data_IF_466006589883
#
_entry.id   IF_466006589883
#
_cell.length_a   1.000
_cell.length_b   1.000
_cell.length_c   1.000
_cell.angle_alpha   90.00
_cell.angle_beta   90.00
_cell.angle_gamma   90.00
#
_symmetry.space_group_name_H-M   'P 1'
#
loop_
_entity.id
_entity.type
_entity.pdbx_description
1 polymer ?
#
# COMPACT_ATOMS: atom_id res chain seq x y z
N UNK A 1 16.36 10.16 -7.97
CA UNK A 1 16.07 9.64 -9.56
C UNK A 1 14.75 9.51 -9.20
N UNK A 2 13.89 9.17 -10.48
CA UNK A 2 12.44 8.71 -10.49
C UNK A 2 12.45 7.64 -10.71
N UNK A 3 11.70 6.45 -9.72
CA UNK A 3 11.91 5.21 -9.89
C UNK A 3 11.28 5.25 -11.14
N UNK A 4 11.22 3.69 -11.89
CA UNK A 4 11.37 3.34 -13.11
C UNK A 4 10.35 2.26 -12.80
N UNK A 5 8.93 1.93 -12.90
CA UNK A 5 7.84 1.44 -12.28
C UNK A 5 7.82 -0.29 -13.12
N UNK A 6 8.68 -0.14 -14.10
CA UNK A 6 8.28 -1.41 -14.68
C UNK A 6 9.48 -2.40 -14.43
N UNK A 7 10.57 -1.92 -13.40
CA UNK A 7 11.51 -2.53 -12.58
C UNK A 7 10.68 -3.36 -11.57
N UNK A 8 9.28 -3.35 -11.15
CA UNK A 8 8.95 -3.54 -9.86
C UNK A 8 7.46 -4.45 -10.31
N UNK A 9 6.76 -5.64 -9.48
CA UNK A 9 5.77 -6.31 -9.30
C UNK A 9 4.50 -5.80 -9.83
N UNK A 10 4.47 -4.17 -9.41
CA UNK A 10 3.35 -3.56 -9.85
C UNK A 10 3.71 -2.10 -9.72
N UNK A 11 2.93 -1.56 -10.59
CA UNK A 11 2.90 0.10 -10.86
C UNK A 11 2.34 0.59 -9.72
N UNK A 12 2.94 2.08 -9.09
CA UNK A 12 2.21 2.65 -8.33
C UNK A 12 0.61 3.06 -8.07
N UNK A 13 -0.14 2.80 -9.27
CA UNK A 13 -1.70 2.80 -9.14
C UNK A 13 -2.38 1.68 -8.95
N UNK A 14 -1.57 0.67 -9.48
CA UNK A 14 -1.72 -1.22 -8.72
C UNK A 14 -1.71 -1.27 -7.32
N UNK A 15 -0.67 -0.72 -7.01
CA UNK A 15 -0.44 -0.59 -5.52
C UNK A 15 -1.13 0.11 -4.85
N UNK A 16 -1.52 1.61 -5.08
CA UNK A 16 -2.64 1.68 -4.36
C UNK A 16 -3.97 1.46 -4.62
N UNK A 17 -4.33 0.95 -5.79
CA UNK A 17 -5.55 0.34 -5.74
C UNK A 17 -5.66 -0.99 -5.22
N UNK A 18 -4.34 -1.63 -5.08
CA UNK A 18 -4.51 -2.97 -4.14
C UNK A 18 -4.54 -3.01 -2.82
N UNK A 19 -3.62 -1.66 -1.92
CA UNK A 19 -3.76 -1.86 -0.48
C UNK A 19 -4.91 -0.95 -0.27
N UNK A 20 -5.89 -0.36 -0.69
CA UNK A 20 -7.53 -0.21 -0.91
C UNK A 20 -8.06 -0.98 -0.91
N UNK A 21 -8.02 -1.91 -1.89
CA UNK A 21 -8.98 -3.48 -1.85
C UNK A 21 -8.24 -4.25 -0.48
N UNK A 22 -7.57 -4.30 -0.24
CA UNK A 22 -7.19 -5.25 0.95
C UNK A 22 -7.08 -4.67 2.36
N UNK A 23 -7.79 -3.20 2.20
CA UNK A 23 -8.47 -2.38 3.44
C UNK A 23 -9.96 -2.65 3.53
N UNK A 24 -10.19 -2.62 2.22
CA UNK A 24 -11.71 -2.20 2.55
C UNK A 24 -12.23 -4.44 2.78
N UNK A 25 -11.40 -5.51 2.07
CA UNK A 25 -11.61 -6.53 2.51
C UNK A 25 -12.06 -7.09 3.81
N UNK A 26 -12.29 -5.84 4.70
CA UNK A 26 -12.14 -6.45 6.22
C UNK A 26 -13.73 -5.52 6.98
N UNK A 27 -14.58 -5.06 5.79
CA UNK A 27 -15.54 -4.27 5.52
C UNK A 27 -16.83 -4.68 5.33
N UNK A 28 -18.18 -4.82 5.89
CA UNK A 28 -19.75 -5.34 5.01
C UNK A 28 -20.43 -3.87 4.68
N UNK A 29 -21.80 -4.29 4.01
CA UNK A 29 -22.40 -3.22 4.23
C UNK A 29 -22.14 -1.93 4.53
N UNK A 30 -22.98 -1.25 5.61
CA UNK A 30 -22.65 0.56 5.27
C UNK A 30 -22.06 0.87 5.97
N UNK A 31 -20.50 -0.49 6.75
CA UNK A 31 -19.32 0.12 7.09
C UNK A 31 -18.40 -0.21 6.00
N UNK A 32 -18.70 -0.77 5.06
CA UNK A 32 -18.14 -0.78 3.68
C UNK A 32 -18.01 0.55 2.97
N UNK A 33 -19.12 1.35 2.74
CA UNK A 33 -19.76 2.54 2.22
C UNK A 33 -18.93 3.55 3.29
N UNK A 34 -19.30 3.85 4.26
CA UNK A 34 -18.38 4.44 5.27
C UNK A 34 -16.73 4.86 5.37
N UNK A 35 -16.27 3.57 5.12
CA UNK A 35 -15.09 3.49 5.01
C UNK A 35 -14.18 3.81 3.73
N UNK A 36 -15.19 3.63 2.68
CA UNK A 36 -14.57 3.87 1.33
C UNK A 36 -14.59 5.59 1.05
N UNK A 37 -15.56 6.05 1.69
CA UNK A 37 -15.79 7.43 1.75
C UNK A 37 -14.53 8.15 2.56
N UNK A 38 -14.44 7.60 3.92
CA UNK A 38 -13.19 7.77 4.72
C UNK A 38 -11.75 7.71 3.91
N UNK A 39 -11.43 6.39 3.17
CA UNK A 39 -10.03 6.32 2.43
C UNK A 39 -10.28 7.81 1.11
N UNK A 40 -11.16 8.07 0.95
CA UNK A 40 -11.16 8.73 -0.87
C UNK A 40 -11.01 10.47 -0.40
N UNK A 41 -11.75 10.73 1.17
CA UNK A 41 -10.98 12.11 1.36
C UNK A 41 -10.07 11.87 2.19
N UNK A 42 -8.85 10.76 2.83
CA UNK A 42 -8.27 11.00 3.49
C UNK A 42 -7.08 10.72 2.29
N UNK A 43 -6.76 9.78 1.37
CA UNK A 43 -6.36 10.30 -0.18
C UNK A 43 -6.14 11.68 -0.96
N UNK A 44 -7.30 12.07 -0.41
CA UNK A 44 -7.65 13.47 -1.43
C UNK A 44 -6.76 14.64 -0.08
N UNK A 45 -6.54 14.56 0.67
CA UNK A 45 -6.27 15.58 2.26
C UNK A 45 -4.61 15.02 2.01
N UNK A 46 -4.14 13.45 1.70
CA UNK A 46 -2.73 13.18 2.22
C UNK A 46 -2.46 12.29 0.43
N UNK A 47 -2.23 12.94 -0.30
CA UNK A 47 -2.30 11.69 -1.42
C UNK A 47 -0.57 11.25 -1.74
N UNK A 48 0.22 11.67 -0.75
CA UNK A 48 1.57 11.23 -0.84
C UNK A 48 1.30 9.75 -0.04
N UNK A 49 0.45 9.98 1.03
CA UNK A 49 0.63 8.97 2.05
C UNK A 49 1.10 7.63 1.36
N UNK A 50 0.10 6.98 0.71
CA UNK A 50 0.56 5.77 0.20
C UNK A 50 2.02 5.41 -1.11
N UNK A 51 2.02 6.94 -1.80
CA UNK A 51 3.50 6.87 -2.35
C UNK A 51 4.52 6.64 -1.77
N UNK A 52 4.55 7.22 -0.51
CA UNK A 52 5.38 6.67 0.52
C UNK A 52 5.76 5.04 0.98
N UNK A 53 4.88 4.56 0.97
CA UNK A 53 4.81 3.27 1.10
C UNK A 53 4.95 2.09 0.15
N UNK A 54 4.67 2.66 -1.01
CA UNK A 54 5.34 2.16 -2.68
C UNK A 54 6.69 2.69 -2.70
N UNK A 55 7.04 3.92 -2.28
CA UNK A 55 8.43 3.84 -2.27
C UNK A 55 9.58 3.11 -1.60
N UNK A 56 9.32 2.99 -0.32
CA UNK A 56 9.79 2.16 0.73
C UNK A 56 9.99 0.55 0.37
N UNK A 57 8.82 0.24 -0.43
CA UNK A 57 8.79 -1.51 -0.53
C UNK A 57 9.74 -1.50 -2.20
N UNK A 58 9.58 -0.25 -3.14
CA UNK A 58 10.54 0.11 -3.86
C UNK A 58 12.01 -0.64 -3.76
N UNK A 59 12.49 0.44 -2.65
CA UNK A 59 13.58 0.72 -2.01
C UNK A 59 14.22 -1.08 -1.31
N UNK A 60 13.07 -1.44 -0.83
CA UNK A 60 13.36 -3.09 0.08
C UNK A 60 13.41 -3.93 -0.87
N UNK A 61 12.25 -3.80 -1.99
CA UNK A 61 12.85 -4.81 -2.94
C UNK A 61 13.99 -4.60 -3.91
N UNK A 62 14.52 -3.45 -3.94
CA UNK A 62 15.93 -3.57 -4.55
C UNK A 62 17.44 -3.82 -3.91
N UNK A 63 17.19 -3.63 -2.49
CA UNK A 63 17.95 -4.02 -1.69
C UNK A 63 18.38 -5.28 -0.73
N UNK A 64 18.35 -6.70 -1.17
CA UNK A 64 18.19 -7.65 -1.02
C UNK A 64 19.82 -8.23 -0.01
N UNK A 65 20.66 -7.35 0.04
CA UNK A 65 22.03 -6.79 0.51
C UNK A 65 21.33 -6.13 2.19
N UNK A 66 20.09 -5.74 2.55
CA UNK A 66 19.32 -5.34 3.89
C UNK A 66 18.58 -5.74 4.12
N UNK A 67 17.58 -6.37 3.31
CA UNK A 67 16.71 -7.37 3.84
C UNK A 67 16.50 -8.46 3.50
N UNK A 68 17.60 -9.04 3.04
CA UNK A 68 17.54 -10.63 2.82
C UNK A 68 16.78 -10.92 1.89
N UNK A 69 16.66 -12.56 1.64
CA UNK A 69 16.24 -12.87 0.25
C UNK A 69 14.38 -12.50 0.47
N UNK A 70 13.75 -12.42 1.28
CA UNK A 70 12.52 -12.33 1.62
C UNK A 70 11.89 -10.77 0.67
N UNK A 71 12.90 -9.74 0.38
CA UNK A 71 12.74 -8.61 0.28
C UNK A 71 11.71 -8.54 -1.00
N UNK A 72 11.96 -9.79 -1.68
CA UNK A 72 11.36 -9.88 -3.40
C UNK A 72 9.90 -10.16 -2.81
N UNK A 73 9.43 -10.35 -1.75
CA UNK A 73 7.77 -10.30 -1.46
C UNK A 73 7.17 -8.96 -0.77
N UNK A 74 7.72 -8.15 -0.99
CA UNK A 74 6.77 -6.82 -0.04
C UNK A 74 5.97 -6.65 -0.42
N UNK A 75 5.71 -6.85 -2.07
CA UNK A 75 4.38 -6.56 -3.05
C UNK A 75 3.48 -7.86 -2.90
N UNK A 76 3.69 -8.85 -1.96
CA UNK A 76 2.93 -9.68 -1.71
C UNK A 76 1.43 -8.98 -0.92
N UNK A 77 0.44 -9.65 -1.08
CA UNK A 77 -0.91 -9.01 -0.03
C UNK A 77 -0.56 -9.25 1.42
N UNK A 78 0.26 -10.47 1.41
CA UNK A 78 0.74 -10.63 2.97
C UNK A 78 1.20 -9.63 3.38
N UNK A 79 2.62 -9.10 2.95
CA UNK A 79 3.29 -8.23 3.18
C UNK A 79 2.49 -6.33 3.17
N UNK A 80 1.57 -6.25 2.22
CA UNK A 80 1.09 -5.14 1.95
C UNK A 80 -0.48 -5.06 3.23
N UNK A 81 -0.55 -6.20 3.63
CA UNK A 81 -1.61 -6.21 4.74
C UNK A 81 -0.84 -6.15 6.10
N UNK A 82 0.66 -6.11 6.59
CA UNK A 82 0.98 -5.86 7.62
C UNK A 82 1.76 -4.67 7.46
N UNK A 83 1.93 -4.25 6.59
CA UNK A 83 2.64 -2.39 6.37
C UNK A 83 1.75 -1.47 6.13
N UNK A 84 1.26 -1.47 4.69
CA UNK A 84 0.92 -0.20 3.91
C UNK A 84 -0.84 -0.32 4.60
N UNK A 85 -1.44 -1.40 4.49
CA UNK A 85 -2.82 -1.46 5.03
C UNK A 85 -3.08 -1.51 6.05
N UNK A 86 -2.17 -2.09 7.13
CA UNK A 86 -2.36 -1.88 8.89
C UNK A 86 -1.53 -0.03 9.48
N UNK A 87 -1.18 0.55 8.27
CA UNK A 87 -1.19 1.96 8.91
C UNK A 87 -2.13 2.95 8.45
N UNK A 88 -2.84 2.34 7.39
CA UNK A 88 -4.07 2.99 6.73
C UNK A 88 -4.93 2.49 7.72
N UNK A 89 -5.67 1.61 8.49
CA UNK A 89 -5.89 1.43 9.52
C UNK A 89 -6.10 2.14 11.01
N UNK A 90 -4.34 2.84 11.30
CA UNK A 90 -4.25 3.42 12.11
C UNK A 90 -4.63 4.95 12.10
N UNK A 91 -4.43 5.25 10.45
CA UNK A 91 -4.64 6.05 10.16
C UNK A 91 -6.43 6.65 10.25
N UNK A 92 -7.10 5.63 9.67
CA UNK A 92 -8.73 5.80 8.87
C UNK A 92 -9.44 5.57 10.25
N UNK A 93 -9.45 4.62 10.50
CA UNK A 93 -10.06 3.70 11.87
C UNK A 93 -10.00 3.88 12.94
#
# INVERSE_FOLDING_TARGET
MALNEEDYPMTYKEYEKRVVELFLENYEGEALELMRQRVEEELKENPNYIQGFYGHDCFTYDHPEIYGENCKKTFDDYHLRQTPVANLRLLIG
#
